data_IF_631583616614
#
_entry.id   IF_631583616614
#
_cell.length_a   1.000
_cell.length_b   1.000
_cell.length_c   1.000
_cell.angle_alpha   90.00
_cell.angle_beta   90.00
_cell.angle_gamma   90.00
#
_symmetry.space_group_name_H-M   'P 1'
#
loop_
_entity.id
_entity.type
_entity.pdbx_description
1 polymer ?
#
# COMPACT_ATOMS: atom_id res chain seq x y z
N UNK A 1 -59.22 27.17 -21.21
CA UNK A 1 -57.80 27.95 -21.98
C UNK A 1 -56.75 27.05 -20.84
N UNK A 2 -56.31 25.97 -21.84
CA UNK A 2 -55.69 24.90 -21.03
C UNK A 2 -53.90 24.86 -21.59
N UNK A 3 -53.24 25.86 -20.54
CA UNK A 3 -51.62 25.70 -20.80
C UNK A 3 -51.13 24.82 -20.19
N UNK A 4 -50.52 23.60 -20.52
CA UNK A 4 -50.17 21.97 -19.99
C UNK A 4 -48.75 23.29 -19.84
N UNK A 5 -47.68 22.77 -18.74
CA UNK A 5 -46.54 22.97 -18.83
C UNK A 5 -45.78 22.03 -17.78
N UNK A 6 -45.55 20.63 -19.32
CA UNK A 6 -45.01 19.56 -18.50
C UNK A 6 -43.11 20.01 -17.95
N UNK A 7 -43.38 19.68 -17.46
CA UNK A 7 -42.16 19.91 -16.49
C UNK A 7 -41.31 18.56 -17.27
N UNK A 8 -40.80 18.66 -17.96
CA UNK A 8 -39.74 17.89 -18.41
C UNK A 8 -38.75 17.39 -17.81
N UNK A 9 -38.52 15.47 -17.25
CA UNK A 9 -37.25 15.33 -16.71
C UNK A 9 -36.46 15.28 -17.18
N UNK A 10 -35.15 16.08 -17.54
CA UNK A 10 -33.77 16.67 -17.78
C UNK A 10 -32.59 16.16 -17.16
N UNK A 11 -31.89 15.38 -16.96
CA UNK A 11 -30.63 15.40 -16.52
C UNK A 11 -30.35 15.13 -15.27
N UNK A 12 -30.27 14.31 -14.60
CA UNK A 12 -29.67 13.94 -13.27
C UNK A 12 -28.16 13.70 -13.17
N UNK A 13 -27.23 14.60 -14.48
CA UNK A 13 -26.04 14.67 -13.80
C UNK A 13 -25.58 15.49 -12.85
N UNK A 14 -25.40 15.20 -11.64
CA UNK A 14 -24.91 16.15 -10.49
C UNK A 14 -23.17 16.73 -11.41
N UNK A 15 -23.78 17.79 -11.55
CA UNK A 15 -22.41 19.04 -12.33
C UNK A 15 -21.37 19.20 -11.10
N UNK A 16 -20.64 18.45 -11.44
CA UNK A 16 -19.57 18.33 -10.32
C UNK A 16 -18.75 19.74 -10.65
N UNK A 17 -19.52 21.28 -9.35
CA UNK A 17 -18.86 22.22 -9.03
C UNK A 17 -17.66 21.96 -9.67
N UNK A 18 -17.42 22.58 -10.35
CA UNK A 18 -15.84 22.89 -10.81
C UNK A 18 -15.78 24.52 -9.72
N UNK A 19 -14.95 24.20 -9.00
CA UNK A 19 -14.11 25.23 -8.07
C UNK A 19 -12.92 25.44 -8.44
N UNK A 20 -12.90 26.11 -9.53
CA UNK A 20 -11.95 26.68 -10.43
C UNK A 20 -10.60 26.71 -9.83
N UNK A 21 -10.12 26.66 -8.70
CA UNK A 21 -9.36 27.10 -7.93
C UNK A 21 -9.82 26.30 -6.81
N UNK A 22 -8.73 25.31 -6.11
CA UNK A 22 -8.81 24.36 -4.71
C UNK A 22 -8.48 25.39 -3.87
N UNK A 23 -9.94 25.52 -2.45
CA UNK A 23 -9.54 26.27 -1.40
C UNK A 23 -8.73 26.13 -0.65
N UNK A 24 -8.21 27.29 -0.33
CA UNK A 24 -6.66 27.60 0.33
C UNK A 24 -6.52 26.68 1.27
N UNK A 25 -7.76 26.21 1.85
CA UNK A 25 -7.91 25.36 3.34
C UNK A 25 -7.87 23.81 2.72
N UNK A 26 -8.02 23.66 2.00
CA UNK A 26 -7.64 22.21 1.23
C UNK A 26 -6.49 21.93 0.52
N UNK A 27 -5.50 22.86 0.53
CA UNK A 27 -4.29 22.78 0.29
C UNK A 27 -3.21 22.91 1.39
N UNK A 28 -3.97 23.63 2.54
CA UNK A 28 -3.20 23.85 3.73
C UNK A 28 -3.23 22.25 4.64
N UNK A 29 -4.65 21.94 3.77
CA UNK A 29 -4.75 20.25 4.76
C UNK A 29 -3.85 19.28 4.26
N UNK A 30 -3.90 19.28 2.71
CA UNK A 30 -3.24 18.28 1.93
C UNK A 30 -1.50 18.74 2.40
N UNK A 31 -1.23 19.74 2.88
CA UNK A 31 0.44 19.82 2.79
C UNK A 31 0.39 19.29 4.58
N UNK A 32 -0.37 19.58 5.28
CA UNK A 32 -0.49 19.12 6.85
C UNK A 32 -0.25 17.84 6.55
N UNK A 33 -1.60 17.24 5.82
CA UNK A 33 -1.00 15.77 5.93
C UNK A 33 0.18 14.88 5.45
N UNK A 34 0.53 15.41 4.30
CA UNK A 34 1.87 15.61 3.91
C UNK A 34 2.89 15.36 4.75
N UNK A 35 2.86 16.24 5.72
CA UNK A 35 3.83 16.93 6.45
C UNK A 35 3.82 15.46 7.62
N UNK A 36 2.79 14.83 8.57
CA UNK A 36 2.79 14.01 9.19
C UNK A 36 2.49 12.40 8.45
N UNK A 37 2.91 12.56 7.12
CA UNK A 37 3.04 10.90 6.95
C UNK A 37 4.49 11.20 6.43
N UNK A 38 5.22 12.24 6.16
CA UNK A 38 6.65 12.33 5.33
C UNK A 38 7.72 12.39 6.33
N UNK A 39 6.88 12.93 7.73
CA UNK A 39 8.02 13.59 8.88
C UNK A 39 8.83 12.37 9.09
N UNK A 40 7.77 11.41 9.56
CA UNK A 40 8.17 9.70 10.40
C UNK A 40 9.44 9.15 9.10
N UNK A 41 9.23 9.58 8.02
CA UNK A 41 10.14 8.96 6.69
C UNK A 41 11.37 9.54 6.54
N UNK A 42 11.38 10.52 6.84
CA UNK A 42 12.13 11.55 6.92
C UNK A 42 13.26 11.42 8.44
N UNK A 43 12.72 11.54 9.23
CA UNK A 43 12.85 10.79 10.38
C UNK A 43 13.81 9.52 10.71
N UNK A 44 13.23 8.86 9.58
CA UNK A 44 14.53 7.05 9.50
C UNK A 44 15.58 7.41 9.33
N UNK A 45 15.32 8.38 7.86
CA UNK A 45 16.59 8.77 7.05
C UNK A 45 17.47 9.22 7.88
N UNK A 46 17.26 10.31 8.51
CA UNK A 46 18.41 11.09 9.73
C UNK A 46 18.82 10.70 10.52
N UNK A 47 17.74 9.26 10.93
CA UNK A 47 18.22 8.31 12.12
C UNK A 47 19.26 7.00 11.50
N UNK A 48 19.16 7.08 10.21
CA UNK A 48 20.76 6.07 9.48
C UNK A 48 21.93 6.62 9.92
N UNK A 49 21.53 8.25 10.43
CA UNK A 49 23.42 8.89 10.46
C UNK A 49 23.60 9.04 11.75
N UNK A 50 22.63 7.99 12.27
CA UNK A 50 23.25 7.87 14.00
C UNK A 50 24.00 6.46 14.71
N UNK A 51 24.27 6.71 15.49
CA UNK A 51 25.10 5.23 15.81
C UNK A 51 24.26 4.53 17.38
N UNK A 52 24.14 3.44 17.46
CA UNK A 52 23.03 2.78 17.92
C UNK A 52 23.04 3.71 19.64
N UNK A 53 23.93 3.85 20.17
CA UNK A 53 24.01 4.25 21.40
C UNK A 53 22.87 5.78 21.52
N UNK A 54 23.02 6.61 20.40
CA UNK A 54 22.72 8.39 20.15
C UNK A 54 21.50 7.89 20.05
N UNK A 55 20.81 7.02 19.18
CA UNK A 55 19.47 5.98 19.40
C UNK A 55 18.68 5.96 20.55
N UNK A 56 19.82 4.91 21.82
CA UNK A 56 19.58 4.55 22.99
C UNK A 56 19.44 5.70 24.09
N UNK A 57 20.34 6.25 23.89
CA UNK A 57 20.47 7.59 24.60
C UNK A 57 19.82 8.55 24.42
N UNK A 58 19.21 9.24 23.07
CA UNK A 58 18.47 10.07 23.23
C UNK A 58 17.31 9.81 21.87
N UNK A 59 16.54 9.02 22.12
CA UNK A 59 15.62 8.68 21.06
C UNK A 59 14.95 9.68 19.73
N UNK A 60 14.52 10.48 20.84
CA UNK A 60 13.96 12.10 19.89
C UNK A 60 14.87 13.23 19.38
N UNK A 61 16.41 13.10 19.83
CA UNK A 61 17.29 13.54 19.12
C UNK A 61 18.38 13.52 17.50
N UNK A 62 18.40 14.23 17.45
CA UNK A 62 19.14 14.58 16.02
C UNK A 62 20.41 14.33 15.81
N UNK A 63 21.19 13.94 14.97
CA UNK A 63 22.60 13.19 14.74
C UNK A 63 23.57 14.13 15.46
N UNK A 64 24.43 13.68 16.20
CA UNK A 64 25.63 14.71 16.83
C UNK A 64 26.33 13.83 17.28
N UNK A 65 27.73 13.01 16.80
CA UNK A 65 28.12 13.32 15.57
C UNK A 65 26.71 12.89 14.41
N UNK A 66 27.27 13.36 13.65
CA UNK A 66 26.50 12.88 11.92
C UNK A 66 27.64 11.97 11.35
N UNK A 67 27.01 10.54 11.71
CA UNK A 67 27.85 8.93 11.18
C UNK A 67 27.16 8.87 9.74
N UNK A 68 28.35 9.70 8.69
CA UNK A 68 27.76 9.19 6.86
C UNK A 68 28.04 7.43 6.55
N UNK A 69 29.38 7.40 7.72
CA UNK A 69 29.85 5.90 7.06
C UNK A 69 29.08 4.64 7.59
N UNK A 70 27.60 4.96 8.25
CA UNK A 70 26.95 3.74 7.92
C UNK A 70 26.22 3.35 6.53
N UNK A 71 26.06 4.99 6.00
CA UNK A 71 25.32 4.77 4.98
C UNK A 71 26.45 4.25 3.65
N UNK A 72 27.65 3.99 3.76
CA UNK A 72 28.77 3.99 2.98
C UNK A 72 29.15 2.34 3.28
N UNK A 73 29.12 1.91 4.65
CA UNK A 73 29.46 0.58 5.19
C UNK A 73 28.30 -0.55 4.45
N UNK A 74 26.56 -0.03 4.24
CA UNK A 74 25.36 -0.80 3.80
C UNK A 74 26.11 -0.63 2.04
N UNK A 75 26.00 0.29 1.80
CA UNK A 75 26.12 0.20 -0.15
C UNK A 75 27.53 -0.63 -0.41
N UNK A 76 28.66 -0.81 0.45
CA UNK A 76 29.72 -1.55 0.23
C UNK A 76 29.63 -2.75 0.54
N UNK A 77 28.25 -3.27 1.36
CA UNK A 77 28.05 -4.27 1.94
C UNK A 77 27.40 -5.26 0.62
N UNK A 78 28.27 -6.30 0.58
CA UNK A 78 27.73 -7.71 -0.46
C UNK A 78 26.51 -8.17 -0.14
N UNK A 79 26.25 -8.54 1.17
CA UNK A 79 25.17 -8.52 1.55
C UNK A 79 23.93 -8.21 1.37
N UNK A 80 23.96 -6.97 1.82
CA UNK A 80 22.79 -5.78 1.19
C UNK A 80 22.36 -5.53 -0.20
N UNK A 81 23.14 -5.91 -0.96
CA UNK A 81 22.80 -6.35 -2.35
C UNK A 81 22.19 -7.58 -2.63
N UNK A 82 22.33 -8.85 -2.54
CA UNK A 82 22.19 -10.20 -1.84
C UNK A 82 20.44 -10.24 -1.80
N UNK A 83 20.80 -9.40 -0.27
CA UNK A 83 19.70 -9.56 -0.19
C UNK A 83 18.35 -8.61 -0.92
N UNK A 84 18.36 -7.06 -1.25
CA UNK A 84 17.63 -6.34 -2.40
C UNK A 84 17.24 -6.96 -2.87
N UNK A 85 18.14 -8.17 -4.08
CA UNK A 85 18.30 -8.64 -5.04
C UNK A 85 17.40 -9.63 -4.90
N UNK A 86 16.98 -10.58 -3.95
CA UNK A 86 16.63 -11.64 -3.59
C UNK A 86 15.10 -11.29 -3.45
N UNK A 87 14.85 -10.49 -2.37
CA UNK A 87 13.86 -9.26 -2.02
C UNK A 87 12.70 -9.35 -3.25
N UNK A 88 13.64 -8.55 -4.13
CA UNK A 88 12.99 -7.75 -5.78
C UNK A 88 12.52 -9.10 -6.47
N UNK A 89 13.47 -10.22 -6.69
CA UNK A 89 13.19 -11.59 -7.37
C UNK A 89 11.95 -11.94 -7.05
N UNK A 90 11.81 -12.27 -5.17
CA UNK A 90 10.59 -12.68 -4.63
C UNK A 90 9.23 -11.76 -5.06
N UNK A 91 9.34 -10.37 -4.60
CA UNK A 91 8.24 -9.58 -5.39
C UNK A 91 7.73 -9.51 -6.23
N UNK A 92 8.56 -9.64 -7.39
CA UNK A 92 8.04 -9.73 -8.73
C UNK A 92 7.48 -10.82 -9.38
N UNK A 93 8.07 -11.80 -8.80
CA UNK A 93 7.51 -13.23 -9.19
C UNK A 93 6.19 -13.62 -8.58
N UNK A 94 6.09 -13.29 -7.40
CA UNK A 94 4.93 -13.56 -6.71
C UNK A 94 4.10 -12.07 -7.21
N UNK A 95 4.24 -11.01 -7.28
CA UNK A 95 3.34 -9.82 -8.12
C UNK A 95 2.65 -10.39 -9.01
N UNK A 96 3.45 -10.96 -10.44
CA UNK A 96 3.21 -11.21 -11.74
C UNK A 96 2.11 -12.83 -11.18
N UNK A 97 2.80 -13.47 -10.53
CA UNK A 97 1.98 -15.07 -10.52
C UNK A 97 0.60 -14.69 -9.85
N UNK A 98 0.39 -13.92 -9.22
CA UNK A 98 -0.91 -13.23 -8.06
C UNK A 98 -1.69 -12.40 -9.13
N UNK A 99 -1.17 -11.38 -9.80
CA UNK A 99 -1.81 -11.19 -11.41
C UNK A 99 -2.40 -11.53 -12.00
N UNK A 100 -1.55 -12.54 -12.95
CA UNK A 100 -1.88 -13.33 -13.97
C UNK A 100 -2.84 -14.68 -13.65
N UNK A 101 -3.21 -14.88 -12.33
CA UNK A 101 -3.59 -16.20 -12.26
C UNK A 101 -5.41 -15.26 -11.38
N UNK A 102 -4.95 -14.15 -10.50
CA UNK A 102 -6.20 -13.32 -10.39
C UNK A 102 -6.66 -12.94 -11.53
N UNK A 103 -6.18 -12.16 -12.74
CA UNK A 103 -6.87 -11.94 -13.97
C UNK A 103 -7.91 -13.04 -14.58
N UNK A 104 -7.09 -14.17 -14.97
CA UNK A 104 -7.86 -15.27 -15.19
C UNK A 104 -9.16 -15.62 -14.63
N UNK A 105 -9.45 -15.56 -12.77
CA UNK A 105 -10.20 -16.21 -12.16
C UNK A 105 -11.46 -14.97 -12.22
N UNK A 106 -10.89 -13.46 -11.87
CA UNK A 106 -11.73 -12.42 -11.93
C UNK A 106 -12.75 -11.99 -13.68
N UNK A 107 -12.26 -12.40 -14.92
CA UNK A 107 -12.79 -12.33 -15.69
C UNK A 107 -13.73 -13.32 -15.69
N UNK A 108 -13.55 -14.86 -15.99
CA UNK A 108 -14.85 -16.05 -15.50
C UNK A 108 -16.18 -14.96 -14.41
N UNK A 109 -15.51 -14.61 -13.54
CA UNK A 109 -16.13 -14.51 -12.17
C UNK A 109 -16.94 -13.22 -12.68
N UNK A 110 -16.67 -11.93 -13.12
CA UNK A 110 -17.11 -10.79 -13.60
C UNK A 110 -17.74 -10.68 -14.53
N UNK A 111 -17.54 -12.14 -16.10
CA UNK A 111 -18.52 -12.09 -17.20
C UNK A 111 -19.22 -12.86 -17.70
N UNK A 112 -19.02 -14.42 -16.73
CA UNK A 112 -19.95 -15.27 -16.52
C UNK A 112 -20.73 -15.62 -15.50
N UNK A 113 -22.59 -15.83 -15.92
CA UNK A 113 -23.63 -15.98 -15.06
C UNK A 113 -23.46 -17.77 -15.32
N UNK A 114 -23.04 -17.62 -13.60
CA UNK A 114 -23.27 -19.36 -13.66
C UNK A 114 -23.44 -19.44 -12.13
N UNK A 115 -24.10 -20.69 -12.06
CA UNK A 115 -24.69 -21.06 -10.31
C UNK A 115 -23.47 -21.21 -9.24
N UNK A 116 -22.50 -21.47 -9.53
CA UNK A 116 -21.46 -21.27 -8.48
C UNK A 116 -20.72 -19.91 -8.40
N UNK A 117 -20.81 -19.23 -8.98
CA UNK A 117 -20.01 -17.51 -8.67
C UNK A 117 -20.39 -17.13 -7.79
N UNK A 118 -21.51 -16.95 -6.76
CA UNK A 118 -21.16 -16.79 -5.41
C UNK A 118 -20.61 -16.98 -4.17
N UNK A 119 -20.39 -18.81 -4.35
CA UNK A 119 -19.44 -19.35 -4.04
C UNK A 119 -17.79 -19.48 -3.82
N UNK A 120 -17.23 -18.94 -5.04
CA UNK A 120 -16.29 -18.44 -5.47
C UNK A 120 -15.79 -17.26 -4.90
N UNK A 121 -16.87 -16.21 -5.00
CA UNK A 121 -16.71 -14.79 -4.47
C UNK A 121 -16.66 -15.27 -3.00
N UNK A 122 -17.45 -15.88 -2.51
CA UNK A 122 -16.81 -15.91 -0.70
C UNK A 122 -15.84 -16.84 -0.49
N UNK A 123 -15.26 -18.05 -1.11
CA UNK A 123 -14.28 -18.56 -0.82
C UNK A 123 -13.07 -17.64 -0.74
N UNK A 124 -13.10 -16.75 -2.14
CA UNK A 124 -11.91 -15.32 -2.37
C UNK A 124 -12.01 -14.93 -1.06
N UNK A 125 -13.01 -14.41 -0.54
CA UNK A 125 -13.40 -13.09 0.29
C UNK A 125 -12.82 -13.92 1.72
N UNK A 126 -13.29 -15.19 2.07
CA UNK A 126 -13.08 -16.11 2.97
C UNK A 126 -11.16 -15.91 3.57
N UNK A 127 -10.47 -16.61 2.39
CA UNK A 127 -9.19 -16.06 1.96
C UNK A 127 -8.32 -14.84 2.56
N UNK A 128 -9.11 -13.66 2.27
CA UNK A 128 -8.63 -12.19 2.42
C UNK A 128 -9.08 -11.95 3.92
N UNK A 129 -9.90 -12.64 4.62
CA UNK A 129 -10.29 -12.43 5.70
C UNK A 129 -9.72 -13.45 7.26
N UNK A 130 -8.79 -14.39 5.83
CA UNK A 130 -7.93 -15.24 7.12
C UNK A 130 -6.84 -13.92 7.72
N UNK A 131 -6.75 -14.39 9.01
CA UNK A 131 -5.18 -13.58 9.69
C UNK A 131 -3.84 -14.44 9.44
N UNK A 132 -2.82 -13.54 8.81
CA UNK A 132 -1.70 -14.28 8.31
C UNK A 132 -1.10 -14.62 9.64
N UNK A 133 -1.34 -14.17 10.53
CA UNK A 133 -0.47 -14.56 12.37
C UNK A 133 -1.00 -15.82 12.83
N UNK A 134 -1.94 -16.57 12.17
CA UNK A 134 -2.37 -17.88 12.35
C UNK A 134 -2.24 -18.77 11.37
N UNK A 135 -1.58 -17.95 9.99
CA UNK A 135 -0.85 -19.23 9.22
C UNK A 135 0.67 -19.28 8.89
N UNK A 136 1.16 -18.66 9.79
CA UNK A 136 2.75 -18.87 9.45
C UNK A 136 2.80 -19.97 10.05
N UNK A 137 2.51 -20.36 11.32
CA UNK A 137 2.58 -21.86 12.22
C UNK A 137 2.49 -22.81 11.04
N UNK A 138 1.32 -23.36 10.47
CA UNK A 138 1.34 -24.48 9.76
C UNK A 138 1.84 -24.53 8.58
N UNK A 139 2.61 -23.43 7.84
CA UNK A 139 3.47 -23.02 6.60
C UNK A 139 4.55 -23.82 7.52
N UNK A 140 5.33 -22.87 8.20
CA UNK A 140 6.55 -23.42 8.76
C UNK A 140 6.84 -25.03 9.28
N UNK A 141 5.56 -25.26 9.43
CA UNK A 141 5.94 -27.10 9.70
C UNK A 141 5.66 -27.78 8.56
N UNK A 142 4.66 -27.29 7.51
CA UNK A 142 4.96 -28.06 6.15
C UNK A 142 6.16 -27.21 5.36
N UNK A 143 6.83 -26.48 5.44
CA UNK A 143 8.43 -26.29 4.82
C UNK A 143 9.28 -26.85 5.98
N UNK A 144 9.27 -26.98 6.79
CA UNK A 144 10.26 -27.80 7.98
C UNK A 144 10.29 -29.41 7.57
N UNK A 145 8.76 -29.94 7.33
CA UNK A 145 8.84 -31.24 7.18
C UNK A 145 8.87 -31.73 5.80
N UNK A 146 9.19 -30.68 4.62
CA UNK A 146 9.75 -31.20 3.45
C UNK A 146 11.03 -31.27 3.47
#
# INVERSE_FOLDING_TARGET
MAKNTQYTKTNGYRVSQKTPWGHPVVYLLSVILVAICTVPVLYIIIGGFRTNSQITNNPSGFPNPWVIDNYINVAQSDTFWVELKNSLIVAVFTMLGVVVLGIMVSYVIARYKFKYAPLMYSLFSAGLMFPMTVGITPLYLMIRNL
#
